data_IF_334051677639
#
_entry.id   IF_334051677639
#
_cell.length_a   1.000
_cell.length_b   1.000
_cell.length_c   1.000
_cell.angle_alpha   90.00
_cell.angle_beta   90.00
_cell.angle_gamma   90.00
#
_symmetry.space_group_name_H-M   'P 1'
#
loop_
_entity.id
_entity.type
_entity.pdbx_description
1 polymer ?
#
# COMPACT_ATOMS: atom_id res chain seq x y z
N UNK A 1 -7.19 3.17 -11.48
CA UNK A 1 -5.85 3.65 -11.24
C UNK A 1 -5.55 3.81 -9.85
N UNK A 2 -4.68 3.57 -9.55
CA UNK A 2 -3.80 4.95 -8.65
C UNK A 2 -3.04 5.81 -9.12
N UNK A 3 -3.45 7.27 -8.66
CA UNK A 3 -2.55 8.78 -9.29
C UNK A 3 -2.00 8.95 -8.00
N UNK A 4 -0.83 9.54 -7.99
CA UNK A 4 -0.04 9.93 -6.91
C UNK A 4 -0.20 10.97 -6.96
N UNK A 5 -0.51 11.88 -7.73
CA UNK A 5 -0.64 13.22 -7.60
C UNK A 5 -2.62 13.37 -6.99
N UNK A 6 -3.09 12.62 -7.20
CA UNK A 6 -4.45 12.44 -5.99
C UNK A 6 -4.65 12.41 -4.61
N UNK A 7 -3.38 11.27 -4.63
CA UNK A 7 -2.93 10.95 -3.02
C UNK A 7 -1.99 12.08 -2.36
N UNK A 8 -1.19 12.52 -3.30
CA UNK A 8 -0.33 13.80 -2.21
C UNK A 8 -1.29 15.08 -2.01
N UNK A 9 -2.10 15.71 -2.64
CA UNK A 9 -3.35 16.18 -2.36
C UNK A 9 -4.34 15.58 -1.45
N UNK A 10 -4.50 14.82 -1.70
CA UNK A 10 -5.89 13.89 -0.43
C UNK A 10 -4.62 14.03 0.94
N UNK A 11 -3.55 13.61 0.88
CA UNK A 11 -2.86 13.41 2.37
C UNK A 11 -2.66 14.68 2.78
N UNK A 12 -2.15 15.82 1.71
CA UNK A 12 -1.57 17.07 2.30
C UNK A 12 -2.21 18.26 2.02
N UNK A 13 -3.75 18.71 1.94
CA UNK A 13 -4.71 19.65 1.59
C UNK A 13 -4.00 20.91 1.69
N UNK A 14 -3.11 21.50 3.04
CA UNK A 14 -2.89 22.83 2.80
C UNK A 14 -1.59 22.55 2.18
N UNK A 15 -1.04 21.79 1.29
CA UNK A 15 0.42 22.01 0.75
C UNK A 15 0.04 22.11 -0.43
N UNK A 16 0.99 22.75 -1.46
CA UNK A 16 0.51 22.91 -3.27
C UNK A 16 1.25 21.67 -3.52
N UNK A 17 0.56 20.88 -4.56
CA UNK A 17 1.20 19.63 -5.21
C UNK A 17 2.69 20.19 -5.46
N UNK A 18 2.68 21.23 -6.07
CA UNK A 18 4.06 21.65 -6.76
C UNK A 18 5.32 21.55 -5.69
N UNK A 19 4.89 21.83 -4.38
CA UNK A 19 5.97 21.96 -3.11
C UNK A 19 6.13 20.46 -2.68
N UNK A 20 5.28 19.39 -2.89
CA UNK A 20 4.83 18.42 -2.66
C UNK A 20 5.89 17.19 -3.63
N UNK A 21 5.76 17.53 -5.11
CA UNK A 21 6.64 17.25 -5.80
C UNK A 21 8.02 17.67 -5.84
N UNK A 22 8.04 19.28 -5.19
CA UNK A 22 9.67 19.48 -5.28
C UNK A 22 10.25 18.47 -4.48
N UNK A 23 9.44 18.72 -3.00
CA UNK A 23 9.91 17.70 -2.15
C UNK A 23 10.68 16.55 -2.53
N UNK A 24 9.57 15.43 -3.22
CA UNK A 24 10.00 14.45 -3.62
C UNK A 24 10.92 14.17 -4.48
N UNK A 25 11.59 15.48 -5.58
CA UNK A 25 12.49 15.63 -6.15
C UNK A 25 13.88 15.56 -5.15
N UNK A 26 13.65 16.64 -4.79
CA UNK A 26 14.61 16.58 -3.45
C UNK A 26 15.24 15.31 -2.47
N UNK A 27 14.19 14.68 -2.04
CA UNK A 27 14.40 13.39 -1.59
C UNK A 27 14.95 12.35 -2.34
N UNK A 28 15.34 12.65 -3.87
CA UNK A 28 15.18 11.57 -4.87
C UNK A 28 14.36 10.41 -4.86
N UNK A 29 12.86 10.86 -4.39
CA UNK A 29 12.39 9.79 -4.38
C UNK A 29 10.55 9.71 -5.22
N UNK A 30 10.88 10.55 -5.63
CA UNK A 30 9.52 11.25 -7.07
C UNK A 30 9.52 10.23 -7.86
N UNK A 31 10.87 9.40 -8.40
CA UNK A 31 11.37 8.33 -9.80
C UNK A 31 10.37 7.27 -9.45
N UNK A 32 11.22 6.66 -8.04
CA UNK A 32 10.35 5.92 -7.50
C UNK A 32 9.13 5.74 -7.08
N UNK A 33 8.46 6.57 -6.59
CA UNK A 33 7.02 6.43 -6.23
C UNK A 33 6.11 6.56 -7.90
N UNK A 34 6.71 7.38 -8.69
CA UNK A 34 6.01 7.29 -9.91
C UNK A 34 6.27 6.03 -10.44
N UNK A 35 7.22 4.90 -10.66
CA UNK A 35 7.72 4.00 -11.12
C UNK A 35 6.90 2.67 -10.45
N UNK A 36 6.71 2.79 -9.14
CA UNK A 36 6.04 1.98 -8.35
C UNK A 36 4.48 2.00 -8.52
N UNK A 37 3.71 3.15 -8.54
CA UNK A 37 2.42 3.63 -8.81
C UNK A 37 2.13 2.96 -10.40
N UNK A 38 3.00 3.31 -11.39
CA UNK A 38 2.93 2.48 -12.47
C UNK A 38 2.79 0.60 -12.74
N UNK A 39 3.56 0.77 -12.05
CA UNK A 39 3.53 -0.94 -11.85
C UNK A 39 2.56 -1.48 -11.58
N UNK A 40 1.93 -1.09 -10.05
CA UNK A 40 0.91 -1.29 -9.29
C UNK A 40 -0.33 -0.94 -10.34
N UNK A 41 -0.54 -0.33 -11.15
CA UNK A 41 -1.58 0.41 -12.38
C UNK A 41 -1.36 -1.17 -13.60
N UNK A 42 -0.04 -1.20 -13.86
CA UNK A 42 -0.09 -2.31 -14.54
C UNK A 42 -0.36 -3.67 -14.25
N UNK A 43 -0.08 -4.12 -12.78
CA UNK A 43 -0.68 -4.95 -12.56
C UNK A 43 -2.04 -4.80 -12.40
N UNK A 44 -3.15 -4.03 -11.75
CA UNK A 44 -4.31 -4.02 -11.61
C UNK A 44 -4.73 -3.79 -13.05
N UNK A 45 -4.36 -3.48 -14.24
CA UNK A 45 -5.02 -3.85 -15.59
C UNK A 45 -4.65 -5.02 -16.09
N UNK A 46 -4.12 -5.70 -16.01
CA UNK A 46 -3.54 -6.94 -16.41
C UNK A 46 -4.15 -7.95 -14.99
N UNK A 47 -4.46 -7.91 -14.04
CA UNK A 47 -4.42 -8.74 -13.07
C UNK A 47 -4.81 -10.17 -12.97
N UNK A 48 -6.05 -10.59 -13.73
CA UNK A 48 -6.45 -11.52 -14.84
C UNK A 48 -5.57 -12.51 -15.42
N UNK A 49 -4.90 -12.06 -16.24
CA UNK A 49 -3.81 -12.47 -17.20
C UNK A 49 -2.39 -12.86 -16.43
N UNK A 50 -2.03 -11.92 -15.03
CA UNK A 50 -0.93 -12.40 -14.63
C UNK A 50 -1.61 -13.26 -13.68
N UNK A 51 -2.63 -13.78 -13.14
CA UNK A 51 -2.98 -14.82 -11.74
C UNK A 51 -3.03 -15.97 -13.19
N UNK A 52 -3.65 -16.11 -14.38
CA UNK A 52 -3.40 -17.00 -14.92
C UNK A 52 -2.36 -17.56 -15.35
N UNK A 53 -1.41 -16.99 -15.75
CA UNK A 53 0.27 -17.13 -16.22
C UNK A 53 0.84 -17.68 -14.70
N UNK A 54 0.84 -17.06 -13.85
CA UNK A 54 1.85 -16.52 -12.98
C UNK A 54 2.13 -17.54 -11.45
N UNK A 55 0.13 -17.69 -11.21
CA UNK A 55 -0.60 -17.77 -10.25
C UNK A 55 -0.29 -16.79 -9.33
N UNK A 56 -0.31 -15.80 -9.08
CA UNK A 56 1.01 -14.62 -8.35
C UNK A 56 0.93 -13.43 -9.15
N UNK A 57 0.63 -12.41 -8.10
CA UNK A 57 1.19 -10.96 -8.52
C UNK A 57 2.26 -10.75 -8.01
N UNK A 58 3.47 -9.69 -8.85
CA UNK A 58 4.86 -9.70 -8.45
C UNK A 58 4.44 -8.12 -7.04
N UNK A 59 3.35 -8.18 -6.52
CA UNK A 59 3.68 -6.82 -5.62
C UNK A 59 4.57 -6.56 -4.50
N UNK A 60 4.77 -8.16 -3.86
CA UNK A 60 6.20 -7.87 -2.58
C UNK A 60 7.55 -7.35 -3.47
N UNK A 61 7.79 -7.62 -4.57
CA UNK A 61 9.06 -7.00 -4.94
C UNK A 61 8.84 -5.66 -5.88
N UNK A 62 7.50 -5.04 -5.75
CA UNK A 62 7.78 -3.76 -6.09
C UNK A 62 7.42 -2.75 -4.98
N UNK A 63 6.78 -3.31 -4.27
CA UNK A 63 7.09 -2.74 -2.64
C UNK A 63 8.48 -2.96 -2.04
N UNK A 64 8.85 -3.62 -1.87
CA UNK A 64 10.66 -4.26 -2.01
C UNK A 64 11.47 -3.00 -2.37
N UNK A 65 11.38 -2.99 -3.80
CA UNK A 65 12.19 -1.73 -4.15
C UNK A 65 11.95 -0.71 -3.95
N UNK A 66 10.33 0.18 -3.78
CA UNK A 66 10.53 1.25 -3.56
C UNK A 66 10.95 1.58 -1.99
N UNK A 67 10.89 0.25 -0.87
CA UNK A 67 11.40 0.85 0.35
C UNK A 67 13.24 0.52 0.37
N UNK A 68 13.52 0.27 -0.24
CA UNK A 68 15.43 0.33 -0.85
C UNK A 68 15.27 1.57 -0.93
N UNK A 69 14.71 2.28 -1.93
CA UNK A 69 15.36 3.99 -2.19
C UNK A 69 14.63 4.48 -1.10
N UNK A 70 13.75 4.21 0.03
CA UNK A 70 13.23 5.01 0.96
C UNK A 70 14.13 4.73 1.91
N UNK A 71 14.43 3.93 2.55
CA UNK A 71 15.27 3.57 3.65
C UNK A 71 16.85 4.27 3.27
N UNK A 72 17.38 4.13 2.01
CA UNK A 72 18.43 4.55 1.70
C UNK A 72 18.56 5.92 1.74
N UNK A 73 17.62 6.86 1.52
CA UNK A 73 17.55 7.89 1.80
C UNK A 73 17.16 8.57 3.27
N UNK A 74 16.51 7.80 3.96
CA UNK A 74 16.67 8.29 5.24
C UNK A 74 17.61 7.71 6.19
N UNK A 75 18.61 6.64 5.40
CA UNK A 75 20.08 6.74 6.37
C UNK A 75 20.77 7.76 5.99
N UNK A 76 20.76 8.40 4.79
CA UNK A 76 21.55 9.51 4.45
C UNK A 76 21.30 10.95 5.63
N UNK A 77 19.89 11.33 5.65
CA UNK A 77 19.53 12.02 6.85
C UNK A 77 19.84 12.23 7.93
N UNK A 78 21.08 13.06 8.10
CA UNK A 78 21.66 13.23 9.39
C UNK A 78 21.15 13.98 10.64
N UNK A 79 19.84 14.71 9.96
CA UNK A 79 19.12 15.44 10.76
C UNK A 79 18.30 14.86 11.29
N UNK A 80 17.74 14.53 13.01
CA UNK A 80 16.76 13.65 13.48
C UNK A 80 15.47 14.31 12.88
N UNK A 81 15.76 15.65 13.69
CA UNK A 81 13.73 16.05 13.38
C UNK A 81 13.54 15.91 11.74
N UNK A 82 14.35 16.31 10.82
CA UNK A 82 13.88 16.19 9.42
C UNK A 82 13.42 14.64 9.24
N UNK A 83 14.89 13.68 9.56
CA UNK A 83 14.40 12.34 9.41
C UNK A 83 13.17 11.94 9.88
N UNK A 84 12.41 12.38 10.94
CA UNK A 84 11.79 11.83 11.45
C UNK A 84 9.85 12.64 10.89
N UNK A 85 10.42 13.97 10.34
CA UNK A 85 9.42 14.11 9.34
C UNK A 85 9.24 13.60 8.02
N UNK A 86 10.59 13.74 7.60
CA UNK A 86 10.48 11.88 6.01
C UNK A 86 9.92 11.16 6.48
N UNK A 87 10.09 10.80 7.75
CA UNK A 87 9.64 8.87 7.85
C UNK A 87 7.94 9.19 8.00
N UNK A 88 7.81 10.27 8.79
CA UNK A 88 6.29 10.62 8.63
C UNK A 88 5.64 10.47 7.47
N UNK A 89 5.93 11.21 6.71
CA UNK A 89 5.61 11.44 5.25
C UNK A 89 5.62 10.31 4.23
N UNK A 90 6.62 10.21 4.10
CA UNK A 90 7.08 9.00 3.52
C UNK A 90 6.04 7.48 4.02
N UNK A 91 5.71 7.46 5.36
CA UNK A 91 5.07 6.20 5.38
C UNK A 91 3.63 6.69 5.23
N UNK A 92 2.79 7.75 5.43
CA UNK A 92 1.64 7.94 5.03
C UNK A 92 1.88 8.08 3.27
N UNK A 93 2.16 8.22 2.78
CA UNK A 93 2.25 8.04 1.11
C UNK A 93 2.49 6.65 0.81
N UNK A 94 3.16 5.96 1.12
CA UNK A 94 3.44 4.51 1.31
C UNK A 94 2.35 3.70 1.59
N UNK A 95 1.73 4.25 2.61
CA UNK A 95 0.07 3.61 3.28
C UNK A 95 -0.55 3.56 1.72
N UNK A 96 -0.46 5.18 1.37
CA UNK A 96 -2.27 5.14 1.00
C UNK A 96 -1.76 4.67 -0.65
N UNK A 97 -0.66 4.57 -1.50
CA UNK A 97 -0.35 3.63 -2.29
C UNK A 97 -1.04 2.54 -2.43
N UNK A 98 -0.67 2.30 -1.35
CA UNK A 98 -0.89 0.41 -1.15
C UNK A 98 -2.36 0.17 -0.62
N UNK A 99 -2.88 1.21 0.39
CA UNK A 99 -4.25 1.06 0.16
C UNK A 99 -5.27 0.85 -1.09
N UNK A 100 -5.08 1.75 -1.82
CA UNK A 100 -5.20 2.51 -2.89
C UNK A 100 -4.82 0.78 -3.63
N UNK A 101 -4.29 0.12 -3.91
CA UNK A 101 -3.73 -0.99 -4.76
C UNK A 101 -4.11 -2.00 -4.29
N UNK A 102 -4.33 -2.41 -2.74
CA UNK A 102 -5.26 -3.45 -1.90
C UNK A 102 -6.71 -3.63 -2.09
N UNK A 103 -7.01 -2.32 -2.65
CA UNK A 103 -8.84 -2.15 -2.52
C UNK A 103 -9.52 -2.02 -3.97
N UNK A 104 -8.31 -1.50 -5.15
CA UNK A 104 -8.43 -1.92 -6.10
C UNK A 104 -8.06 -3.36 -6.87
N UNK A 105 -7.74 -4.46 -6.37
CA UNK A 105 -7.21 -5.71 -7.00
C UNK A 105 -8.47 -6.48 -5.85
N UNK A 106 -8.59 -7.46 -7.51
CA UNK A 106 -9.37 -8.38 -7.15
C UNK A 106 -8.78 -9.89 -6.38
N UNK A 107 -8.05 -9.92 -6.39
CA UNK A 107 -7.04 -10.62 -5.24
C UNK A 107 -6.98 -10.92 -4.42
N UNK A 108 -7.11 -11.60 -2.98
CA UNK A 108 -7.12 -12.30 -1.94
C UNK A 108 -5.98 -11.18 -1.21
N UNK A 109 -6.68 -10.52 -0.20
CA UNK A 109 -5.60 -9.56 0.47
C UNK A 109 -4.90 -10.00 1.25
N UNK A 110 -5.13 -11.10 1.71
CA UNK A 110 -4.33 -11.85 2.92
C UNK A 110 -3.22 -12.45 1.90
N UNK A 111 -3.43 -13.15 0.76
CA UNK A 111 -2.08 -13.54 -0.28
C UNK A 111 -1.50 -12.20 -0.45
N UNK A 112 -1.72 -11.18 -0.72
CA UNK A 112 -1.35 -9.86 -1.21
C UNK A 112 0.11 -9.55 0.10
N UNK A 113 -0.96 -9.60 1.16
CA UNK A 113 -0.28 -9.41 2.38
C UNK A 113 1.19 -10.42 2.47
N UNK A 114 0.96 -11.40 2.45
CA UNK A 114 1.95 -12.04 2.44
C UNK A 114 3.20 -12.07 1.71
N UNK A 115 2.78 -11.86 0.56
CA UNK A 115 3.94 -11.62 -0.55
C UNK A 115 4.85 -10.73 0.00
N UNK A 116 4.35 -9.46 0.69
CA UNK A 116 4.52 -8.09 0.67
C UNK A 116 5.30 -7.95 1.93
N UNK A 117 5.20 -9.30 3.04
CA UNK A 117 5.17 -9.80 4.60
C UNK A 117 6.78 -10.40 4.28
N UNK A 118 7.01 -11.40 2.88
CA UNK A 118 7.67 -12.08 2.77
C UNK A 118 8.78 -11.12 1.87
N UNK A 119 8.68 -10.85 0.61
CA UNK A 119 9.12 -9.95 0.31
C UNK A 119 10.44 -8.66 0.94
N UNK A 120 9.57 -8.01 1.99
CA UNK A 120 10.16 -7.32 3.16
C UNK A 120 10.78 -8.16 4.46
N UNK A 121 10.72 -9.10 4.15
CA UNK A 121 11.78 -9.96 5.16
C UNK A 121 13.07 -10.41 4.77
N UNK A 122 12.87 -10.53 2.95
CA UNK A 122 13.83 -11.29 2.44
C UNK A 122 15.18 -9.77 2.20
N UNK A 123 14.46 -8.50 1.96
CA UNK A 123 14.57 -7.38 1.92
C UNK A 123 15.60 -6.73 2.85
N UNK A 124 15.14 -7.21 4.02
CA UNK A 124 15.85 -6.54 5.00
C UNK A 124 16.75 -7.34 5.33
N UNK A 125 16.81 -8.85 5.17
CA UNK A 125 17.84 -9.93 5.13
C UNK A 125 19.08 -9.71 3.88
N UNK A 126 18.50 -9.32 3.07
CA UNK A 126 19.90 -8.84 2.30
C UNK A 126 20.30 -7.27 2.25
N UNK A 127 19.81 -6.64 2.99
CA UNK A 127 20.48 -5.31 2.63
C UNK A 127 20.48 -5.02 4.07
N UNK A 128 20.84 -6.13 5.03
CA UNK A 128 20.62 -5.73 6.31
C UNK A 128 20.04 -4.62 7.55
N UNK A 129 18.74 -4.75 7.07
CA UNK A 129 17.90 -3.28 7.13
C UNK A 129 17.36 -4.18 8.75
N UNK A 130 16.80 -2.66 9.19
CA UNK A 130 15.97 -3.23 10.57
C UNK A 130 14.54 -3.52 9.98
N UNK A 131 13.97 -4.84 10.23
CA UNK A 131 13.02 -5.26 9.56
C UNK A 131 11.95 -4.60 10.47
N UNK A 132 11.47 -4.29 12.06
CA UNK A 132 11.06 -3.67 12.75
C UNK A 132 10.71 -1.97 12.17
N UNK A 133 12.08 -1.13 11.82
CA UNK A 133 11.59 0.11 11.66
C UNK A 133 10.73 0.00 10.20
N UNK A 134 11.41 -0.51 9.27
CA UNK A 134 10.69 -0.84 7.95
C UNK A 134 9.32 -1.19 7.63
N UNK A 135 8.97 -2.07 8.76
CA UNK A 135 7.39 -2.61 8.87
C UNK A 135 7.22 -1.53 9.77
N UNK A 136 7.48 -0.91 10.52
CA UNK A 136 6.61 0.66 10.82
C UNK A 136 6.43 1.33 9.81
N UNK A 137 7.07 1.29 9.01
CA UNK A 137 7.53 2.85 7.98
C UNK A 137 6.34 2.56 7.12
N UNK A 138 5.57 1.22 6.57
CA UNK A 138 4.57 0.78 5.83
C UNK A 138 3.20 1.03 7.20
N UNK A 139 3.48 1.12 8.26
CA UNK A 139 2.08 0.92 9.01
C UNK A 139 1.39 -0.36 9.22
N UNK A 140 2.16 -1.38 8.55
CA UNK A 140 1.47 -2.78 8.32
C UNK A 140 0.75 -3.37 9.35
N UNK A 141 1.07 -2.82 10.92
CA UNK A 141 -0.18 -3.12 11.89
C UNK A 141 -1.76 -2.40 11.32
N UNK A 142 -1.37 -1.01 10.45
CA UNK A 142 -2.59 -0.42 10.23
C UNK A 142 -3.16 -1.32 8.98
N UNK A 143 -2.17 -1.59 8.23
CA UNK A 143 -2.77 -2.22 6.82
C UNK A 143 -3.67 -3.89 7.38
N UNK A 144 -3.26 -4.76 8.23
CA UNK A 144 -4.02 -5.68 9.34
C UNK A 144 -5.12 -5.42 9.84
N UNK A 145 -5.11 -4.20 10.62
CA UNK A 145 -6.28 -3.07 11.04
C UNK A 145 -7.29 -3.25 9.98
N UNK A 146 -6.54 -2.67 8.96
CA UNK A 146 -7.77 -2.37 7.91
C UNK A 146 -8.28 -3.65 6.84
N UNK A 147 -7.50 -4.89 6.99
CA UNK A 147 -8.33 -6.03 6.97
C UNK A 147 -9.04 -6.92 7.81
N UNK A 148 -8.78 -6.13 9.34
CA UNK A 148 -10.17 -6.38 10.49
C UNK A 148 -11.45 -5.76 9.89
N UNK A 149 -11.30 -4.19 9.51
CA UNK A 149 -12.06 -3.52 9.41
C UNK A 149 -13.16 -3.75 8.01
N UNK A 150 -12.66 -4.09 7.04
CA UNK A 150 -13.03 -4.71 5.92
C UNK A 150 -13.91 -6.13 6.23
N UNK A 151 -13.73 -6.70 7.21
CA UNK A 151 -14.51 -8.17 7.20
C UNK A 151 -15.23 -8.01 8.54
N UNK A 152 -15.38 -6.45 9.18
CA UNK A 152 -16.71 -6.47 10.15
C UNK A 152 -17.67 -5.36 9.17
N UNK A 153 -16.96 -4.43 8.12
CA UNK A 153 -18.20 -4.03 7.10
C UNK A 153 -18.97 -5.09 6.36
N UNK A 154 -18.10 -6.20 5.66
CA UNK A 154 -18.80 -7.22 5.09
C UNK A 154 -19.91 -8.18 5.45
N UNK A 155 -20.36 -8.15 6.99
CA UNK A 155 -21.07 -8.34 7.98
C UNK A 155 -22.09 -7.84 8.06
N UNK A 156 -22.23 -6.42 7.68
CA UNK A 156 -23.48 -5.48 8.09
C UNK A 156 -24.55 -5.40 7.39
N UNK A 157 -24.09 -6.16 5.63
CA UNK A 157 -24.77 -6.22 4.36
C UNK A 157 -25.58 -6.82 3.91
N UNK A 158 -26.05 -7.79 5.09
CA UNK A 158 -26.21 -9.30 5.07
C UNK A 158 -27.96 -9.86 5.87
N UNK A 159 -28.15 -9.04 6.45
CA UNK A 159 -29.85 -8.07 6.96
C UNK A 159 -30.61 -7.31 6.26
N UNK A 160 -31.11 -7.70 5.16
CA UNK A 160 -32.54 -7.09 4.94
C UNK A 160 -33.10 -8.23 3.22
N UNK A 161 -32.87 -9.50 3.36
CA UNK A 161 -33.82 -10.14 2.63
C UNK A 161 -34.48 -11.59 3.04
N UNK A 162 -35.73 -11.71 4.34
CA UNK A 162 -35.98 -12.46 4.59
C UNK A 162 -37.78 -12.35 4.22
N UNK A 163 -38.01 -12.61 2.84
CA UNK A 163 -39.65 -12.70 2.99
C UNK A 163 -40.21 -13.89 3.33
N UNK A 164 -41.09 -13.63 4.82
CA UNK A 164 -41.78 -14.35 5.02
C UNK A 164 -43.57 -14.54 4.19
N UNK A 165 -43.18 -15.43 3.42
CA UNK A 165 -44.54 -15.88 2.64
C UNK A 165 -44.55 -17.41 4.18
N UNK A 166 -46.37 -17.57 4.57
CA UNK A 166 -46.07 -19.05 4.68
C UNK A 166 -47.90 -19.14 3.69
N UNK A 167 -47.46 -20.03 2.92
CA UNK A 167 -48.81 -20.51 2.19
C UNK A 167 -49.17 -22.16 2.70
N UNK A 168 -50.50 -21.72 2.71
CA UNK A 168 -51.95 -23.37 3.27
C UNK A 168 -51.31 -24.19 3.68
N UNK A 169 -52.25 -24.44 4.94
CA UNK A 169 -52.74 -26.03 4.54
C UNK A 169 -53.43 -26.76 6.00
N UNK A 170 -54.62 -26.45 6.47
CA UNK A 170 -55.68 -26.98 6.48
C UNK A 170 -57.20 -26.67 6.49
#
# INVERSE_FOLDING_TARGET
MINLNEILTTLYPDKSLLELEILLKQLNLHTPFKSTTAQLNSILTNEKKILLELKALPVGHIVANLLVAINTKLQTETNLIKKKEYEAFLSSLCYQILSSFLMKSAAPKESLFKMIAIALTDTCSFYNYDFNQLSALFNFGSLVAFKRSMKTSSKNNTVKSNSCFPLAGQ
#
